data_IF_487392728222
#
_entry.id   IF_487392728222
#
_cell.length_a   1.000
_cell.length_b   1.000
_cell.length_c   1.000
_cell.angle_alpha   90.00
_cell.angle_beta   90.00
_cell.angle_gamma   90.00
#
_symmetry.space_group_name_H-M   'P 1'
#
loop_
_entity.id
_entity.type
_entity.pdbx_description
1 polymer ?
#
# COMPACT_ATOMS: atom_id res chain seq x y z
N UNK A 1 -10.53 19.03 -7.88
CA UNK A 1 -9.09 18.77 -7.98
C UNK A 1 -8.14 18.52 -9.17
N UNK A 2 -7.80 19.07 -9.97
CA UNK A 2 -6.79 18.62 -10.97
C UNK A 2 -6.05 17.59 -10.79
N UNK A 3 -5.78 15.89 -11.06
CA UNK A 3 -4.53 14.96 -10.87
C UNK A 3 -3.16 15.65 -10.53
N UNK A 4 -2.98 16.85 -11.81
CA UNK A 4 -1.52 17.19 -11.33
C UNK A 4 -1.46 17.40 -9.91
N UNK A 5 -2.47 18.58 -9.29
CA UNK A 5 -2.31 18.78 -8.07
C UNK A 5 -2.37 18.22 -7.45
N UNK A 6 -3.27 16.90 -6.87
CA UNK A 6 -3.38 15.35 -6.58
C UNK A 6 -1.94 14.56 -6.84
N UNK A 7 -1.13 15.13 -7.67
CA UNK A 7 0.27 14.31 -7.88
C UNK A 7 1.59 14.78 -7.01
N UNK A 8 1.12 16.63 -6.94
CA UNK A 8 2.51 17.29 -6.09
C UNK A 8 2.29 16.97 -5.07
N UNK A 9 0.52 16.98 -4.53
CA UNK A 9 0.45 16.42 -2.79
C UNK A 9 0.99 15.45 -2.52
N UNK A 10 0.50 14.63 -3.07
CA UNK A 10 1.12 13.26 -2.73
C UNK A 10 2.51 12.87 -2.69
N UNK A 11 3.38 13.57 -3.52
CA UNK A 11 4.60 13.46 -3.51
C UNK A 11 5.43 14.07 -2.71
N UNK A 12 4.45 15.06 -2.16
CA UNK A 12 5.15 16.03 -0.88
C UNK A 12 4.19 15.36 0.37
N UNK A 13 3.86 14.61 0.21
CA UNK A 13 3.30 14.24 1.98
C UNK A 13 3.31 12.61 1.71
N UNK A 14 3.50 11.87 0.89
CA UNK A 14 3.84 10.28 1.02
C UNK A 14 5.30 10.43 0.44
N UNK A 15 6.76 10.46 1.09
CA UNK A 15 7.86 10.15 0.41
C UNK A 15 8.46 9.24 -0.31
N UNK A 16 7.37 7.60 0.10
CA UNK A 16 8.31 6.51 -0.16
C UNK A 16 7.70 6.62 -2.25
N UNK A 17 6.55 7.37 -1.96
CA UNK A 17 6.27 7.26 -3.35
C UNK A 17 7.32 8.24 -4.20
N UNK A 18 7.47 7.15 -5.21
CA UNK A 18 8.63 7.33 -6.30
C UNK A 18 8.32 7.41 -7.69
N UNK A 19 7.61 7.47 -7.96
CA UNK A 19 6.70 7.57 -9.32
C UNK A 19 5.36 7.38 -9.38
N UNK A 20 4.47 8.17 -9.97
CA UNK A 20 3.18 8.38 -10.06
C UNK A 20 3.05 8.57 -11.82
N UNK A 21 1.99 7.69 -12.52
CA UNK A 21 0.94 7.37 -13.57
C UNK A 21 0.58 8.98 -14.34
N UNK A 22 0.63 9.59 -15.19
CA UNK A 22 -0.12 10.48 -15.38
C UNK A 22 -1.07 10.32 -16.23
N UNK A 23 -1.55 9.08 -16.93
CA UNK A 23 -2.37 9.05 -17.82
C UNK A 23 -3.89 7.68 -16.97
N UNK A 24 -3.72 8.21 -15.47
CA UNK A 24 -4.93 7.73 -15.12
C UNK A 24 -5.62 8.71 -14.42
N UNK A 25 -7.15 8.63 -15.00
CA UNK A 25 -8.00 9.28 -15.01
C UNK A 25 -9.00 9.07 -13.40
N UNK A 26 -8.81 8.02 -13.19
CA UNK A 26 -10.01 7.90 -11.73
C UNK A 26 -9.42 7.20 -10.27
N UNK A 27 -8.18 6.90 -10.48
CA UNK A 27 -7.29 6.21 -9.63
C UNK A 27 -5.98 7.29 -8.98
N UNK A 28 -5.26 7.34 -8.19
CA UNK A 28 -3.67 8.09 -8.47
C UNK A 28 -2.92 6.60 -8.39
N UNK A 29 -2.17 6.44 -9.24
CA UNK A 29 -1.44 5.04 -9.47
C UNK A 29 0.24 5.11 -9.66
N UNK A 30 0.81 4.41 -9.25
CA UNK A 30 2.43 4.45 -9.69
C UNK A 30 2.98 3.42 -8.54
N UNK A 31 3.98 3.43 -7.90
CA UNK A 31 5.39 3.00 -7.55
C UNK A 31 5.71 3.45 -6.05
N UNK A 32 5.74 2.96 -5.32
CA UNK A 32 6.44 3.32 -4.17
C UNK A 32 7.50 2.33 -3.41
N UNK A 33 8.76 3.11 -2.68
CA UNK A 33 9.29 2.17 -1.65
C UNK A 33 9.30 1.72 -0.38
N UNK A 34 9.11 0.10 -0.60
CA UNK A 34 8.82 -0.49 0.77
C UNK A 34 9.90 -1.76 0.92
N UNK A 35 10.46 -2.09 2.17
CA UNK A 35 11.28 -3.18 2.04
C UNK A 35 12.72 -3.01 1.04
N UNK A 36 12.82 -1.83 0.68
CA UNK A 36 14.51 -1.51 0.09
C UNK A 36 14.13 -2.04 -1.28
N UNK A 37 12.85 -2.03 -2.05
CA UNK A 37 12.51 -2.02 -3.51
C UNK A 37 11.82 -0.67 -3.72
N UNK A 38 11.95 -0.48 -4.97
CA UNK A 38 11.10 0.73 -5.69
C UNK A 38 10.07 0.54 -6.76
N UNK A 39 9.77 -0.70 -6.64
CA UNK A 39 9.10 -1.18 -7.98
C UNK A 39 7.67 -1.56 -7.30
N UNK A 40 7.20 -1.09 -6.07
CA UNK A 40 6.29 -2.09 -5.44
C UNK A 40 4.90 -1.02 -5.78
N UNK A 41 3.99 -1.87 -6.35
CA UNK A 41 2.63 -1.08 -7.04
C UNK A 41 2.10 -0.31 -6.05
N UNK A 42 1.75 1.38 -6.17
CA UNK A 42 1.44 1.97 -5.39
C UNK A 42 -0.30 2.48 -6.26
N UNK A 43 -1.35 2.22 -4.88
CA UNK A 43 -2.85 2.71 -5.43
C UNK A 43 -3.42 3.61 -4.69
N UNK A 44 -4.16 4.64 -5.13
CA UNK A 44 -4.84 5.67 -4.15
C UNK A 44 -5.87 5.42 -4.64
N UNK A 45 -7.41 4.59 -4.18
CA UNK A 45 -8.74 4.86 -4.94
C UNK A 45 -9.62 5.93 -3.33
N UNK A 46 -9.64 6.93 -3.89
CA UNK A 46 -11.00 7.78 -3.38
C UNK A 46 -12.16 7.66 -3.25
N UNK A 47 -12.90 7.04 -2.55
CA UNK A 47 -14.41 7.47 -2.27
C UNK A 47 -14.94 8.50 -2.25
N UNK A 48 -16.20 8.97 -3.09
CA UNK A 48 -17.50 10.05 -2.53
C UNK A 48 -16.67 11.44 -2.57
N UNK A 49 -15.66 11.29 -4.23
CA UNK A 49 -14.79 12.97 -3.86
C UNK A 49 -13.95 13.32 -2.63
N UNK A 50 -13.43 12.27 -1.86
CA UNK A 50 -12.42 12.68 -0.99
C UNK A 50 -11.23 13.14 -0.71
N UNK A 51 -10.65 12.54 -2.41
CA UNK A 51 -9.98 13.96 -2.93
C UNK A 51 -10.14 15.38 -3.27
N UNK A 52 -11.57 15.60 -2.90
CA UNK A 52 -11.57 17.17 -2.87
C UNK A 52 -11.98 17.54 -1.30
N UNK A 53 -11.85 16.82 -0.55
CA UNK A 53 -12.12 16.67 1.19
C UNK A 53 -10.39 18.08 1.72
N UNK A 54 -11.28 19.47 2.39
CA UNK A 54 -9.96 19.57 3.08
C UNK A 54 -9.04 19.26 3.95
N UNK A 55 -9.77 17.80 4.32
CA UNK A 55 -8.91 16.84 5.29
C UNK A 55 -7.90 16.07 4.18
N UNK A 56 -7.81 16.37 2.57
CA UNK A 56 -6.70 15.32 2.18
C UNK A 56 -5.69 15.12 2.28
N UNK A 57 -4.67 16.45 3.31
CA UNK A 57 -3.32 16.33 3.80
C UNK A 57 -3.39 15.45 4.67
N UNK A 58 -4.34 15.21 5.52
CA UNK A 58 -4.40 14.27 6.91
C UNK A 58 -4.73 12.78 6.39
N UNK A 59 -5.14 12.37 5.17
CA UNK A 59 -5.79 11.43 4.43
C UNK A 59 -4.37 11.04 4.01
N UNK A 60 -3.07 11.95 3.02
CA UNK A 60 -2.44 11.80 2.88
C UNK A 60 -1.24 11.23 3.54
N UNK A 61 -1.36 12.25 4.83
CA UNK A 61 -0.29 11.36 6.21
C UNK A 61 -0.78 10.56 7.01
N UNK A 62 -2.22 9.87 6.63
CA UNK A 62 -2.37 8.62 6.88
C UNK A 62 -1.94 7.57 6.24
N UNK A 63 -1.88 7.80 4.83
CA UNK A 63 -1.43 6.93 4.17
C UNK A 63 0.19 6.43 3.80
N UNK A 64 0.59 7.71 4.16
CA UNK A 64 1.94 7.77 4.54
C UNK A 64 2.30 7.00 5.74
N UNK A 65 2.10 7.14 7.10
CA UNK A 65 1.90 6.53 8.21
C UNK A 65 1.94 4.67 7.93
N UNK A 66 0.76 4.71 7.20
CA UNK A 66 0.45 2.90 7.21
C UNK A 66 1.48 2.68 6.41
N UNK A 67 2.45 2.94 5.09
CA UNK A 67 3.47 2.81 4.72
C UNK A 67 4.68 2.47 5.50
N UNK A 68 4.61 3.42 6.55
CA UNK A 68 6.10 3.42 7.54
C UNK A 68 5.59 1.88 8.20
N UNK A 69 4.43 2.24 8.47
CA UNK A 69 3.85 0.33 9.40
C UNK A 69 4.12 -0.42 8.82
N UNK A 70 3.94 -0.36 7.59
CA UNK A 70 3.87 -2.10 6.66
C UNK A 70 5.41 -2.09 6.83
N UNK A 71 6.24 -1.01 6.63
CA UNK A 71 7.95 -1.05 6.27
C UNK A 71 8.62 -1.73 7.41
N UNK A 72 8.08 -1.16 8.64
CA UNK A 72 8.55 -1.42 9.92
C UNK A 72 7.70 -2.58 10.74
N UNK A 73 6.88 -3.43 10.37
CA UNK A 73 6.57 -4.49 11.06
C UNK A 73 6.75 -5.67 9.57
N UNK A 74 7.96 -5.36 8.81
CA UNK A 74 8.19 -6.43 8.12
C UNK A 74 8.16 -8.07 9.09
N UNK A 75 9.12 -7.94 9.57
CA UNK A 75 9.06 -9.03 10.72
C UNK A 75 8.15 -9.67 11.27
N UNK A 76 7.21 -9.13 11.57
CA UNK A 76 5.92 -9.62 12.08
C UNK A 76 5.18 -10.09 10.76
N UNK A 77 5.07 -9.21 10.21
CA UNK A 77 4.28 -10.41 8.37
C UNK A 77 5.21 -11.37 8.11
N UNK A 78 6.66 -11.13 7.89
CA UNK A 78 7.01 -12.55 7.62
C UNK A 78 6.96 -14.00 8.72
N UNK A 79 7.31 -13.28 9.94
CA UNK A 79 6.17 -14.76 10.55
C UNK A 79 5.19 -14.93 10.29
N UNK A 80 3.92 -14.42 9.93
CA UNK A 80 2.81 -14.97 9.51
C UNK A 80 2.63 -15.72 8.52
N UNK A 81 3.72 -15.17 7.37
CA UNK A 81 3.83 -16.16 6.12
C UNK A 81 4.32 -17.40 6.54
N UNK A 82 5.34 -17.19 7.47
CA UNK A 82 5.87 -18.50 8.05
C UNK A 82 4.80 -19.69 8.88
N UNK A 83 4.25 -18.71 9.59
CA UNK A 83 3.14 -19.80 10.53
C UNK A 83 1.81 -20.21 9.68
N UNK A 84 1.90 -19.35 8.31
CA UNK A 84 0.51 -19.50 7.75
C UNK A 84 0.04 -21.05 6.43
N UNK A 85 2.02 -20.41 5.95
CA UNK A 85 2.23 -21.25 4.52
C UNK A 85 3.25 -21.74 4.94
N UNK A 86 4.21 -21.85 5.97
CA UNK A 86 5.91 -22.41 5.86
C UNK A 86 6.52 -22.08 4.79
N UNK A 87 6.25 -21.03 4.23
CA UNK A 87 7.05 -20.32 3.23
C UNK A 87 8.49 -19.86 3.45
N UNK A 88 9.55 -19.75 3.01
CA UNK A 88 10.84 -19.10 3.12
C UNK A 88 10.44 -17.62 2.94
N UNK A 89 10.57 -16.78 3.46
CA UNK A 89 10.79 -15.00 3.38
C UNK A 89 12.04 -14.22 3.32
N UNK A 90 12.85 -14.89 3.22
CA UNK A 90 14.35 -14.50 2.86
C UNK A 90 14.53 -13.36 2.03
N UNK A 91 14.24 -13.33 0.85
CA UNK A 91 13.74 -12.75 -0.55
C UNK A 91 12.56 -12.03 -0.69
N UNK A 92 11.52 -11.94 0.12
CA UNK A 92 10.16 -11.60 0.22
C UNK A 92 10.27 -9.83 0.10
N UNK A 93 9.36 -9.46 -1.08
CA UNK A 93 9.23 -8.42 -0.94
C UNK A 93 7.66 -7.88 -1.53
N UNK A 94 7.38 -6.85 -1.15
CA UNK A 94 5.36 -5.91 -1.40
C UNK A 94 5.28 -5.96 -3.34
N UNK A 95 4.80 -6.70 -2.92
CA UNK A 95 4.39 -6.76 -4.95
C UNK A 95 2.95 -5.63 -5.11
N UNK A 96 2.16 -5.11 -4.51
CA UNK A 96 1.81 -3.85 -4.30
C UNK A 96 0.67 -3.65 -3.01
N UNK A 97 0.23 -2.06 -2.80
CA UNK A 97 -0.07 -1.33 -1.96
C UNK A 97 -1.07 -0.84 -2.46
N UNK A 98 -2.64 -1.30 -2.17
CA UNK A 98 -3.83 -0.60 -2.38
C UNK A 98 -4.48 -0.02 -1.26
N UNK A 99 -4.75 1.57 -1.79
CA UNK A 99 -4.96 2.32 -0.16
C UNK A 99 -6.86 2.88 -0.67
N UNK A 100 -7.80 2.01 0.23
CA UNK A 100 -9.07 2.35 -0.26
C UNK A 100 -9.19 3.90 0.92
N UNK A 101 -9.97 4.93 0.47
CA UNK A 101 -10.33 6.03 1.29
C UNK A 101 -11.43 6.15 1.25
N UNK A 102 -12.36 6.13 2.23
CA UNK A 102 -13.72 6.58 2.39
C UNK A 102 -13.63 7.94 2.85
N UNK A 103 -12.96 8.22 3.99
CA UNK A 103 -12.87 9.66 4.64
C UNK A 103 -12.05 9.43 5.09
N UNK A 104 -11.76 10.67 5.92
CA UNK A 104 -10.31 10.63 6.90
C UNK A 104 -10.30 9.96 7.86
N UNK A 105 -10.70 9.57 8.42
CA UNK A 105 -10.66 8.36 9.49
C UNK A 105 -10.49 6.88 9.16
N UNK A 106 -11.21 6.26 7.58
CA UNK A 106 -11.47 5.16 6.90
C UNK A 106 -10.62 5.20 5.61
N UNK A 107 -9.26 4.68 6.28
CA UNK A 107 -8.32 4.27 5.02
C UNK A 107 -7.90 2.81 5.43
N UNK A 108 -8.23 2.04 4.48
CA UNK A 108 -7.88 0.75 4.62
C UNK A 108 -6.72 0.73 3.36
N UNK A 109 -5.99 -0.65 3.60
CA UNK A 109 -4.57 -0.48 3.03
C UNK A 109 -5.00 -2.25 2.82
N UNK A 110 -4.91 -2.59 1.48
CA UNK A 110 -4.37 -3.82 1.19
C UNK A 110 -2.93 -4.19 0.39
N UNK A 111 -2.44 -5.36 0.94
CA UNK A 111 -0.91 -4.97 0.36
C UNK A 111 -0.81 -7.25 -0.33
N UNK A 112 0.25 -7.09 -1.26
CA UNK A 112 0.35 -8.58 -1.17
C UNK A 112 2.63 -8.48 -0.95
N UNK A 113 2.51 -9.55 -0.43
CA UNK A 113 3.94 -10.02 -0.23
C UNK A 113 4.18 -11.27 -1.41
N UNK A 114 5.55 -11.26 -2.07
CA UNK A 114 6.10 -12.37 -2.99
C UNK A 114 7.06 -12.57 -2.13
N UNK A 115 8.16 -13.95 -2.72
CA UNK A 115 9.23 -14.31 -3.12
C UNK A 115 9.32 -15.40 -4.24
N UNK A 116 10.89 -14.80 -5.20
CA UNK A 116 10.77 -15.54 -6.31
C UNK A 116 10.68 -16.88 -5.81
N UNK A 117 10.52 -17.52 -4.88
CA UNK A 117 10.88 -19.01 -4.64
C UNK A 117 9.05 -19.49 -4.72
N UNK A 118 8.11 -18.59 -4.53
CA UNK A 118 6.76 -19.02 -4.29
C UNK A 118 6.19 -19.51 -5.58
N UNK A 119 6.94 -19.55 -7.07
CA UNK A 119 6.07 -19.52 -7.63
C UNK A 119 5.27 -19.26 -8.33
N UNK A 120 4.98 -17.69 -8.30
CA UNK A 120 3.95 -16.64 -8.61
C UNK A 120 2.78 -16.77 -7.44
N UNK A 121 3.18 -16.99 -6.54
CA UNK A 121 1.81 -16.83 -5.39
C UNK A 121 2.47 -15.42 -4.42
N UNK A 122 0.75 -15.14 -3.83
CA UNK A 122 1.58 -14.03 -3.13
C UNK A 122 0.20 -14.27 -1.91
N UNK A 123 1.19 -13.40 -1.03
CA UNK A 123 0.45 -13.73 0.43
C UNK A 123 -0.55 -12.42 0.74
N UNK A 124 -1.25 -12.30 0.55
CA UNK A 124 -2.45 -11.34 0.98
C UNK A 124 -2.91 -10.65 2.25
N UNK A 125 -3.19 -9.68 2.49
CA UNK A 125 -2.89 -8.71 3.89
C UNK A 125 -3.60 -7.84 3.75
N UNK A 126 -4.81 -7.29 4.49
CA UNK A 126 -5.61 -5.96 4.82
C UNK A 126 -4.70 -5.73 6.41
N UNK A 127 -4.58 -4.12 5.94
CA UNK A 127 -4.23 -3.21 7.28
C UNK A 127 -5.69 -2.37 7.55
N UNK A 128 -6.23 -2.40 8.51
CA UNK A 128 -7.15 -2.36 8.64
C UNK A 128 -7.50 -0.47 9.24
N UNK A 129 -7.90 0.31 9.32
CA UNK A 129 -8.15 1.53 9.87
C UNK A 129 -7.45 2.11 11.05
N UNK A 130 -7.45 1.13 11.60
CA UNK A 130 -6.83 0.86 13.37
C UNK A 130 -5.52 0.24 13.18
N UNK A 131 -4.72 0.15 12.21
CA UNK A 131 -3.97 -0.98 11.89
C UNK A 131 -4.08 -2.44 12.72
N UNK A 132 -5.22 -3.00 12.98
CA UNK A 132 -5.12 -4.10 12.61
C UNK A 132 -4.73 -4.97 11.05
N UNK A 133 -3.97 -5.81 11.51
CA UNK A 133 -3.13 -6.59 10.47
C UNK A 133 -4.02 -8.21 9.96
N UNK A 134 -4.55 -8.25 9.02
CA UNK A 134 -5.00 -9.20 8.54
C UNK A 134 -4.80 -10.07 7.54
N UNK A 135 -4.55 -11.33 7.78
CA UNK A 135 -4.10 -12.58 6.68
C UNK A 135 -5.29 -12.74 6.10
N UNK A 136 -5.29 -12.57 4.87
CA UNK A 136 -6.10 -12.99 3.70
C UNK A 136 -6.28 -14.47 3.26
N UNK A 137 -5.18 -15.09 2.45
CA UNK A 137 -4.32 -16.16 1.84
C UNK A 137 -3.60 -15.71 1.05
N UNK A 138 -2.94 -16.99 0.38
CA UNK A 138 -2.63 -16.85 -0.68
C UNK A 138 -3.69 -17.13 -1.69
N UNK A 139 -2.73 -16.12 -2.99
CA UNK A 139 -3.46 -16.09 -4.41
C UNK A 139 -2.14 -15.83 -5.62
N UNK A 140 -2.41 -16.70 -6.61
CA UNK A 140 -1.86 -15.98 -7.73
C UNK A 140 -2.07 -14.55 -8.07
N UNK A 141 -0.20 -14.66 -8.37
CA UNK A 141 0.12 -13.16 -8.90
C UNK A 141 -0.37 -12.95 -9.82
#
# INVERSE_FOLDING_TARGET
>A
MKMKELHDLIKQYIPQVTYLETETEEVAEGECAIWAQDDCTFIIEFANQSNESPALVAILQTISQKLDWLHNQRAKIEQLIVEKENFDTNNAYAVYTAFFVENEREVFCEFAISAPEWSEQVAEFSLESNNELIYQGLEPA
#
